data_IF_215941534857
#
_entry.id   IF_215941534857
#
_cell.length_a   1.000
_cell.length_b   1.000
_cell.length_c   1.000
_cell.angle_alpha   90.00
_cell.angle_beta   90.00
_cell.angle_gamma   90.00
#
_symmetry.space_group_name_H-M   'P 1'
#
loop_
_entity.id
_entity.type
_entity.pdbx_description
1 polymer ?
#
# COMPACT_ATOMS: atom_id res chain seq x y z
N UNK A 1 -26.79 -19.21 30.21
CA UNK A 1 -26.86 -19.19 28.79
C UNK A 1 -27.01 -17.67 28.38
N UNK A 2 -25.58 -17.61 27.76
CA UNK A 2 -24.86 -16.19 27.12
C UNK A 2 -24.56 -16.26 25.41
N UNK A 3 -25.07 -15.31 24.89
CA UNK A 3 -25.09 -15.19 23.27
C UNK A 3 -23.68 -14.74 22.94
N UNK A 4 -23.22 -16.36 21.80
CA UNK A 4 -22.19 -16.06 21.42
C UNK A 4 -22.45 -14.93 20.08
N UNK A 5 -22.32 -13.66 20.43
CA UNK A 5 -22.06 -12.38 19.42
C UNK A 5 -21.04 -12.44 18.48
N UNK A 6 -20.73 -13.21 17.53
CA UNK A 6 -19.37 -13.60 16.39
C UNK A 6 -19.62 -12.03 15.64
N UNK A 7 -18.50 -10.69 15.85
CA UNK A 7 -18.44 -9.99 15.07
C UNK A 7 -17.97 -10.21 13.50
N UNK A 8 -19.47 -10.28 12.78
CA UNK A 8 -19.37 -9.88 11.16
C UNK A 8 -18.54 -8.61 10.86
N UNK A 9 -17.63 -9.18 10.12
CA UNK A 9 -17.04 -7.94 9.72
C UNK A 9 -17.61 -8.09 8.29
N UNK A 10 -18.39 -7.09 8.39
CA UNK A 10 -19.13 -6.53 7.22
C UNK A 10 -18.13 -5.29 6.46
N UNK A 11 -18.20 -4.77 5.51
CA UNK A 11 -17.27 -4.02 4.84
C UNK A 11 -18.13 -2.66 5.47
N UNK A 12 -17.14 -1.50 5.91
CA UNK A 12 -17.69 -0.36 5.87
C UNK A 12 -18.55 0.25 4.83
N UNK A 13 -20.04 0.20 5.29
CA UNK A 13 -21.03 0.67 4.28
C UNK A 13 -20.82 2.28 4.02
N UNK A 14 -20.61 2.75 2.86
CA UNK A 14 -20.02 3.84 1.93
C UNK A 14 -18.85 4.48 2.26
N UNK A 15 -17.56 3.95 1.77
CA UNK A 15 -16.85 5.21 1.52
C UNK A 15 -17.06 5.87 0.40
N UNK A 16 -17.18 6.99 1.40
CA UNK A 16 -17.67 8.60 1.04
C UNK A 16 -16.08 9.23 0.67
N UNK A 17 -15.31 8.84 0.05
CA UNK A 17 -14.53 9.08 -0.70
C UNK A 17 -14.87 10.14 -1.90
N UNK A 18 -14.33 11.55 -1.38
CA UNK A 18 -14.58 12.80 -2.13
C UNK A 18 -12.49 12.18 -3.00
N UNK A 19 -13.16 11.46 -3.92
CA UNK A 19 -11.74 11.20 -4.37
C UNK A 19 -10.64 12.57 -4.54
N UNK A 20 -9.81 12.47 -3.90
CA UNK A 20 -8.65 13.18 -4.29
C UNK A 20 -7.27 13.07 -5.56
N UNK A 21 -7.78 13.63 -6.62
CA UNK A 21 -7.22 13.44 -7.80
C UNK A 21 -8.35 12.30 -8.87
N UNK A 22 -8.95 12.63 -8.55
CA UNK A 22 -10.35 11.64 -9.67
C UNK A 22 -10.48 12.66 -11.08
N UNK A 23 -10.58 12.39 -11.73
CA UNK A 23 -10.86 13.16 -13.38
C UNK A 23 -12.57 13.07 -13.78
N UNK A 24 -12.92 14.17 -13.80
CA UNK A 24 -14.25 14.28 -14.43
C UNK A 24 -14.62 14.48 -16.00
N UNK A 25 -15.00 13.55 -16.76
CA UNK A 25 -15.19 13.82 -18.12
C UNK A 25 -15.88 14.77 -18.51
N UNK A 26 -15.75 15.55 -18.94
CA UNK A 26 -17.00 16.65 -19.44
C UNK A 26 -16.55 16.49 -21.23
N UNK A 27 -17.84 15.83 -21.71
CA UNK A 27 -17.84 16.20 -23.09
C UNK A 27 -19.24 16.56 -23.45
N UNK A 28 -19.51 17.46 -24.26
CA UNK A 28 -20.85 17.84 -25.32
C UNK A 28 -19.97 17.04 -26.26
N UNK A 29 -21.05 15.46 -26.67
CA UNK A 29 -20.88 14.89 -27.71
C UNK A 29 -20.51 13.06 -27.84
N UNK A 30 -21.53 12.28 -27.46
CA UNK A 30 -21.46 10.96 -27.88
C UNK A 30 -21.58 9.91 -26.38
N UNK A 31 -22.27 9.46 -25.96
CA UNK A 31 -22.73 8.43 -24.77
C UNK A 31 -21.69 7.74 -24.41
N UNK A 32 -20.51 8.00 -23.35
CA UNK A 32 -20.34 6.65 -22.50
C UNK A 32 -19.77 7.37 -21.15
N UNK A 33 -20.39 7.13 -20.28
CA UNK A 33 -20.45 7.30 -18.74
C UNK A 33 -19.61 8.57 -18.28
N UNK A 34 -20.62 9.28 -17.80
CA UNK A 34 -20.26 10.55 -16.18
C UNK A 34 -19.77 9.82 -15.49
N UNK A 35 -18.59 9.42 -14.91
CA UNK A 35 -17.79 8.92 -14.36
C UNK A 35 -16.77 9.66 -13.46
N UNK A 36 -16.56 9.18 -12.16
CA UNK A 36 -15.59 9.70 -11.37
C UNK A 36 -14.43 8.41 -11.31
N UNK A 37 -13.43 9.11 -12.19
CA UNK A 37 -12.37 7.79 -12.17
C UNK A 37 -11.01 7.84 -11.15
N UNK A 38 -10.32 7.45 -10.76
CA UNK A 38 -9.65 7.52 -10.17
C UNK A 38 -8.33 6.51 -10.37
N UNK A 39 -6.50 6.91 -10.70
CA UNK A 39 -5.92 6.27 -10.41
C UNK A 39 -5.70 5.13 -9.73
N UNK A 40 -4.83 4.16 -10.51
CA UNK A 40 -4.03 3.22 -9.97
C UNK A 40 -3.49 2.62 -10.13
N UNK A 41 -2.16 2.03 -9.74
CA UNK A 41 -1.00 1.69 -10.12
C UNK A 41 -1.06 -0.07 -10.92
N UNK A 42 -0.89 -0.67 -12.04
CA UNK A 42 -1.29 -1.58 -12.88
C UNK A 42 -0.47 -2.64 -12.26
N UNK A 43 0.19 -2.33 -11.21
CA UNK A 43 1.13 -3.26 -10.37
C UNK A 43 1.06 -4.69 -10.32
N UNK A 44 -0.17 -4.56 -9.82
CA UNK A 44 -1.25 -5.69 -9.14
C UNK A 44 -2.05 -6.64 -10.11
N UNK A 45 -1.59 -6.86 -11.63
CA UNK A 45 -2.62 -6.95 -12.24
C UNK A 45 -1.39 -8.41 -12.85
N UNK A 46 -2.19 -9.59 -12.92
CA UNK A 46 -1.48 -10.80 -13.13
C UNK A 46 -1.51 -10.97 -14.66
N UNK A 47 -0.32 -11.58 -14.92
CA UNK A 47 -0.14 -12.41 -16.49
C UNK A 47 -0.71 -13.31 -17.02
N UNK A 48 -1.80 -12.88 -18.52
CA UNK A 48 -2.37 -14.11 -18.48
C UNK A 48 -3.75 -14.33 -17.77
N UNK A 49 -3.96 -13.40 -16.87
CA UNK A 49 -5.19 -13.36 -16.15
C UNK A 49 -6.22 -12.28 -17.13
N UNK A 50 -7.60 -12.42 -16.96
CA UNK A 50 -8.17 -11.15 -17.70
C UNK A 50 -8.92 -10.40 -16.31
N UNK A 51 -8.41 -9.06 -16.83
CA UNK A 51 -8.91 -8.06 -16.23
C UNK A 51 -10.11 -7.99 -15.16
N UNK A 52 -10.26 -7.67 -14.46
CA UNK A 52 -11.77 -7.30 -13.83
C UNK A 52 -13.06 -6.20 -14.22
N UNK A 53 -12.04 -5.40 -14.63
CA UNK A 53 -13.22 -3.88 -14.76
C UNK A 53 -12.07 -2.83 -16.23
N UNK A 54 -12.87 -2.30 -16.86
CA UNK A 54 -12.56 -1.35 -17.41
C UNK A 54 -10.99 -0.84 -17.00
N UNK A 55 -10.12 -0.68 -17.24
CA UNK A 55 -9.34 0.23 -17.77
C UNK A 55 -8.66 1.38 -18.37
N UNK A 56 -8.72 2.54 -17.86
CA UNK A 56 -8.04 3.66 -18.84
C UNK A 56 -6.61 4.52 -19.03
N UNK A 57 -6.12 4.81 -19.58
CA UNK A 57 -5.12 5.99 -19.47
C UNK A 57 -5.60 7.02 -19.85
N UNK A 58 -4.17 8.36 -19.48
CA UNK A 58 -4.38 9.44 -20.10
C UNK A 58 -3.67 9.79 -21.59
N UNK A 59 -4.25 9.75 -22.59
CA UNK A 59 -3.40 10.37 -23.90
C UNK A 59 -2.93 11.76 -23.70
N UNK A 60 -2.14 12.15 -24.77
CA UNK A 60 -1.00 13.33 -24.80
C UNK A 60 -1.90 14.85 -24.29
N UNK A 61 -3.09 14.13 -25.24
CA UNK A 61 -4.08 15.53 -24.74
C UNK A 61 -4.93 15.74 -23.20
N UNK A 62 -4.26 14.63 -22.47
CA UNK A 62 -5.40 14.26 -21.15
C UNK A 62 -6.44 14.01 -20.94
N UNK A 63 -6.75 13.18 -21.79
CA UNK A 63 -8.11 12.66 -21.72
C UNK A 63 -7.54 11.33 -21.50
N UNK A 64 -8.88 10.37 -20.69
CA UNK A 64 -9.44 9.56 -20.38
C UNK A 64 -9.47 8.66 -22.26
N UNK A 65 -8.61 7.84 -22.27
CA UNK A 65 -8.55 6.58 -23.41
C UNK A 65 -8.92 5.29 -22.49
N UNK A 66 -9.84 4.37 -23.62
CA UNK A 66 -9.84 2.66 -22.95
C UNK A 66 -8.64 2.25 -23.15
N UNK A 67 -8.05 2.01 -22.50
CA UNK A 67 -6.62 0.62 -22.49
C UNK A 67 -6.89 -0.71 -22.40
N UNK A 68 -7.67 -1.19 -21.54
CA UNK A 68 -8.08 -2.31 -20.95
C UNK A 68 -9.08 -2.70 -21.08
N UNK A 69 -10.24 -3.57 -21.75
CA UNK A 69 -11.63 -3.90 -21.56
C UNK A 69 -11.83 -4.93 -20.16
N UNK A 70 -12.66 -5.01 -19.58
CA UNK A 70 -13.15 -6.02 -18.60
C UNK A 70 -12.82 -7.47 -19.32
N UNK A 71 -12.54 -8.20 -18.64
CA UNK A 71 -12.17 -9.73 -19.27
C UNK A 71 -11.40 -9.74 -20.31
N UNK A 72 -10.88 -8.64 -20.92
CA UNK A 72 -9.20 -8.60 -21.71
C UNK A 72 -7.91 -9.35 -21.08
N UNK A 73 -7.49 -10.13 -21.27
CA UNK A 73 -5.86 -10.87 -21.19
C UNK A 73 -4.69 -9.71 -20.95
N UNK A 74 -4.23 -9.70 -19.51
CA UNK A 74 -2.64 -9.10 -20.02
C UNK A 74 -1.75 -9.83 -20.42
N UNK A 75 -1.22 -9.68 -21.66
CA UNK A 75 -0.61 -10.64 -22.42
C UNK A 75 0.98 -9.78 -22.13
N UNK A 76 2.11 -10.32 -22.78
CA UNK A 76 3.13 -9.79 -22.86
C UNK A 76 3.10 -7.94 -23.33
N UNK A 77 2.53 -8.01 -24.17
CA UNK A 77 2.75 -6.27 -24.92
C UNK A 77 2.23 -4.91 -23.72
N UNK A 78 1.02 -5.85 -23.05
CA UNK A 78 0.24 -5.23 -21.74
C UNK A 78 1.36 -5.02 -20.87
N UNK A 79 1.94 -6.27 -20.48
CA UNK A 79 2.90 -6.09 -19.49
C UNK A 79 4.11 -5.47 -19.35
N UNK A 80 4.88 -5.08 -20.43
CA UNK A 80 5.81 -4.71 -20.93
C UNK A 80 5.52 -2.60 -20.74
N UNK A 81 3.98 -2.58 -21.16
CA UNK A 81 3.54 -1.11 -21.15
C UNK A 81 3.54 -0.78 -19.76
N UNK A 82 2.68 -1.93 -19.16
CA UNK A 82 2.25 -1.64 -17.53
C UNK A 82 3.58 -1.74 -16.98
N UNK A 83 4.73 -2.41 -16.78
CA UNK A 83 5.66 -2.38 -15.89
C UNK A 83 7.30 -2.07 -16.60
N UNK A 84 7.54 -2.09 -17.99
CA UNK A 84 8.69 -1.20 -18.37
C UNK A 84 8.46 -0.06 -18.93
N UNK A 85 7.18 0.16 -19.59
CA UNK A 85 6.70 1.59 -20.25
C UNK A 85 6.29 2.64 -19.88
N UNK A 86 5.40 3.51 -20.62
CA UNK A 86 4.73 4.93 -20.41
C UNK A 86 3.84 4.57 -19.30
N UNK A 87 3.10 3.79 -19.00
CA UNK A 87 1.88 3.15 -18.03
C UNK A 87 2.74 3.03 -16.30
N UNK A 88 4.19 3.05 -16.09
CA UNK A 88 4.37 2.55 -14.99
C UNK A 88 4.11 3.67 -13.97
N UNK A 89 3.61 4.48 -14.14
CA UNK A 89 2.73 5.84 -13.16
C UNK A 89 1.24 5.43 -12.58
N UNK A 90 0.06 4.99 -13.45
CA UNK A 90 -0.86 4.83 -12.96
C UNK A 90 -1.40 4.44 -14.87
N UNK A 91 -2.96 3.43 -14.23
CA UNK A 91 -4.09 3.56 -15.05
C UNK A 91 -5.07 4.19 -14.22
N UNK A 92 -6.83 4.14 -14.68
CA UNK A 92 -7.99 4.88 -14.49
C UNK A 92 -8.76 3.42 -14.12
N UNK A 93 -9.56 3.68 -13.55
CA UNK A 93 -10.44 2.65 -13.38
C UNK A 93 -11.88 3.51 -12.43
N UNK A 94 -12.59 3.83 -12.88
CA UNK A 94 -14.14 4.00 -12.33
C UNK A 94 -13.88 4.08 -10.88
N UNK A 95 -14.57 4.84 -10.17
CA UNK A 95 -14.99 4.37 -8.71
C UNK A 95 -15.86 3.76 -8.07
N UNK A 96 -16.62 3.45 -8.82
CA UNK A 96 -17.96 2.44 -8.86
C UNK A 96 -17.09 0.85 -9.07
N UNK A 97 -15.75 0.96 -9.54
CA UNK A 97 -15.19 -0.34 -10.09
C UNK A 97 -14.47 -0.96 -9.15
N UNK A 98 -13.77 0.20 -7.56
CA UNK A 98 -13.06 0.07 -6.68
C UNK A 98 -13.45 -1.86 -6.13
N UNK A 99 -14.50 -1.76 -5.81
CA UNK A 99 -14.83 -3.05 -5.08
C UNK A 99 -14.32 -4.36 -5.90
N UNK A 100 -14.59 -4.42 -7.23
CA UNK A 100 -14.31 -5.32 -8.13
C UNK A 100 -12.43 -5.51 -8.21
N UNK A 101 -11.94 -4.23 -8.20
CA UNK A 101 -10.63 -4.18 -8.89
C UNK A 101 -9.90 -5.16 -7.28
N UNK A 102 -10.18 -4.00 -6.23
CA UNK A 102 -9.63 -4.98 -4.55
C UNK A 102 -9.89 -6.48 -4.55
N UNK A 103 -11.28 -7.01 -4.68
CA UNK A 103 -11.42 -8.34 -4.90
C UNK A 103 -10.41 -9.26 -5.75
N UNK A 104 -10.29 -8.72 -7.12
CA UNK A 104 -9.37 -8.97 -8.06
C UNK A 104 -7.56 -9.61 -7.32
N UNK A 105 -7.15 -8.15 -6.59
CA UNK A 105 -6.40 -8.21 -6.02
C UNK A 105 -6.22 -8.79 -4.93
N UNK A 106 -7.24 -9.04 -4.27
CA UNK A 106 -7.01 -10.42 -2.86
C UNK A 106 -6.88 -11.66 -3.75
N UNK A 107 -8.21 -12.19 -4.49
CA UNK A 107 -7.67 -13.59 -5.31
C UNK A 107 -6.56 -13.36 -5.90
N UNK A 108 -5.81 -12.62 -6.39
CA UNK A 108 -4.60 -12.87 -7.03
C UNK A 108 -3.46 -12.89 -6.05
N UNK A 109 -3.37 -13.07 -4.86
CA UNK A 109 -2.32 -12.74 -3.83
C UNK A 109 -2.67 -14.65 -3.24
N UNK A 110 -4.06 -15.10 -3.04
CA UNK A 110 -4.64 -16.04 -2.49
C UNK A 110 -4.09 -17.40 -3.12
N UNK A 111 -4.55 -16.94 -4.82
CA UNK A 111 -3.88 -17.61 -5.86
C UNK A 111 -2.07 -17.76 -6.11
N UNK A 112 -1.34 -17.17 -5.36
CA UNK A 112 0.22 -17.34 -5.19
C UNK A 112 0.23 -18.43 -3.62
N UNK A 113 -0.42 -17.78 -2.95
CA UNK A 113 -0.31 -18.54 -1.65
C UNK A 113 -0.88 -20.09 -1.55
N UNK A 114 -1.76 -20.33 -2.30
CA UNK A 114 -2.67 -21.98 -2.63
C UNK A 114 -2.44 -22.40 -4.10
N UNK A 115 -0.97 -22.07 -4.45
CA UNK A 115 -0.71 -22.38 -5.70
C UNK A 115 0.62 -23.51 -5.30
N UNK A 116 0.15 -24.82 -5.91
CA UNK A 116 0.60 -26.38 -5.46
C UNK A 116 1.91 -26.62 -5.95
N UNK A 117 1.96 -25.95 -6.89
CA UNK A 117 4.19 -25.69 -7.51
C UNK A 117 4.90 -25.23 -7.22
N UNK A 118 4.24 -24.16 -6.26
CA UNK A 118 5.20 -23.21 -5.54
C UNK A 118 5.81 -23.40 -4.50
N UNK A 119 7.04 -23.83 -4.31
CA UNK A 119 7.46 -23.70 -2.73
C UNK A 119 7.35 -22.52 -2.19
N UNK A 120 7.66 -22.48 -1.00
CA UNK A 120 7.52 -21.27 -0.16
C UNK A 120 8.49 -20.17 -0.29
N UNK A 121 9.56 -20.53 -0.56
CA UNK A 121 10.67 -19.40 -1.40
C UNK A 121 9.83 -18.68 -2.06
N UNK A 122 9.74 -18.84 -3.74
CA UNK A 122 8.81 -18.82 -4.85
C UNK A 122 7.75 -17.63 -4.64
N UNK A 123 6.61 -18.56 -2.97
CA UNK A 123 5.90 -17.82 -2.69
C UNK A 123 6.21 -16.51 -2.14
N UNK A 124 7.22 -16.40 -1.35
CA UNK A 124 7.60 -15.20 -0.60
C UNK A 124 8.29 -14.22 -1.25
N UNK A 125 8.76 -14.73 -2.44
CA UNK A 125 8.98 -13.67 -3.34
C UNK A 125 8.23 -12.91 -4.63
N UNK A 126 7.52 -13.35 -4.24
CA UNK A 126 5.91 -13.33 -5.32
C UNK A 126 5.29 -12.00 -4.40
N UNK A 127 4.87 -12.28 -2.84
CA UNK A 127 4.10 -11.83 -1.71
C UNK A 127 5.30 -10.46 -2.15
N UNK A 128 6.78 -10.59 -1.60
CA UNK A 128 7.24 -9.66 -1.21
C UNK A 128 7.49 -8.50 -2.43
N UNK A 129 7.54 -8.66 -3.94
CA UNK A 129 7.42 -8.11 -5.31
C UNK A 129 5.96 -7.19 -5.27
N UNK A 130 5.31 -7.90 -4.52
CA UNK A 130 3.87 -7.00 -5.05
C UNK A 130 3.45 -6.24 -3.84
N UNK A 131 3.87 -6.70 -2.57
CA UNK A 131 4.22 -5.91 -1.23
C UNK A 131 5.07 -4.40 -2.11
N UNK A 132 5.84 -4.74 -2.54
CA UNK A 132 6.76 -3.77 -2.91
C UNK A 132 6.18 -2.75 -3.96
N UNK A 133 5.27 -3.58 -4.50
CA UNK A 133 4.89 -2.40 -5.60
C UNK A 133 3.98 -1.60 -5.30
N UNK A 134 2.81 -2.62 -4.03
CA UNK A 134 1.66 -1.49 -3.44
C UNK A 134 2.52 0.04 -2.65
N UNK A 135 3.88 -1.16 -1.74
CA UNK A 135 4.43 0.22 -1.20
C UNK A 135 4.86 1.51 -1.97
N UNK A 136 5.39 1.20 -3.15
CA UNK A 136 5.90 2.26 -4.07
C UNK A 136 4.87 3.11 -4.42
N UNK A 137 3.90 2.45 -5.05
CA UNK A 137 2.63 3.13 -5.39
C UNK A 137 1.87 4.19 -4.20
N UNK A 138 1.64 3.41 -3.02
CA UNK A 138 1.63 4.25 -1.71
C UNK A 138 2.13 5.34 -1.42
N UNK A 139 3.32 5.36 -1.35
CA UNK A 139 4.14 6.22 -0.89
C UNK A 139 4.32 7.50 -2.12
N UNK A 140 4.45 6.96 -3.15
CA UNK A 140 4.56 8.30 -3.89
C UNK A 140 2.99 8.75 -3.87
N UNK A 141 2.10 7.82 -4.30
CA UNK A 141 0.45 8.73 -4.54
C UNK A 141 0.40 8.38 -2.90
N UNK A 142 0.08 8.71 -1.75
CA UNK A 142 -0.66 8.75 -0.99
C UNK A 142 -2.19 8.97 -1.37
N UNK A 143 -2.93 8.19 -0.33
CA UNK A 143 -4.26 8.16 -1.27
C UNK A 143 -5.04 6.98 -0.63
N UNK A 144 -6.04 7.17 0.12
CA UNK A 144 -7.17 6.27 0.60
C UNK A 144 -7.17 4.91 0.13
N UNK A 145 -7.17 4.74 -1.38
CA UNK A 145 -7.21 3.65 -1.81
C UNK A 145 -6.10 2.95 -1.69
N UNK A 146 -5.03 3.69 -2.01
CA UNK A 146 -3.35 3.12 -2.30
C UNK A 146 -3.10 2.27 -0.22
N UNK A 147 -3.34 2.94 0.91
CA UNK A 147 -3.54 2.58 1.99
C UNK A 147 -4.39 1.59 2.17
N UNK A 148 -5.43 1.33 1.90
CA UNK A 148 -6.47 0.34 2.06
C UNK A 148 -6.19 -0.92 1.19
N UNK A 149 -5.48 -0.68 -0.14
CA UNK A 149 -4.59 -1.92 -0.70
C UNK A 149 -3.35 -2.61 -0.33
N UNK A 150 -2.92 -1.92 0.12
CA UNK A 150 -1.50 -2.01 0.96
C UNK A 150 -1.53 -3.30 2.30
N UNK A 151 -2.85 -2.57 3.30
CA UNK A 151 -3.18 -3.15 4.18
C UNK A 151 -4.09 -4.32 4.15
N UNK A 152 -4.52 -4.57 3.45
CA UNK A 152 -5.51 -5.69 2.55
C UNK A 152 -4.29 -6.89 2.30
N UNK A 153 -2.92 -6.38 1.74
CA UNK A 153 -2.04 -7.40 1.28
C UNK A 153 -1.25 -7.31 2.46
N UNK A 154 -0.79 -6.65 3.35
CA UNK A 154 -0.18 -6.70 4.38
C UNK A 154 -0.72 -7.85 5.45
N UNK A 155 -2.26 -7.54 5.69
CA UNK A 155 -3.26 -9.11 6.42
C UNK A 155 -3.04 -10.33 5.96
N UNK A 156 -2.96 -10.46 4.74
CA UNK A 156 -3.11 -11.82 4.03
C UNK A 156 -1.47 -12.10 4.15
N UNK A 157 -0.87 -11.10 3.59
CA UNK A 157 0.77 -12.03 4.14
C UNK A 157 1.31 -12.26 5.58
N UNK A 158 0.44 -11.78 6.53
CA UNK A 158 0.49 -11.91 8.22
C UNK A 158 -0.11 -13.47 8.58
N UNK A 159 -1.41 -13.33 7.71
CA UNK A 159 -2.20 -14.29 8.17
C UNK A 159 -1.67 -16.07 7.37
N UNK A 160 -0.92 -15.46 6.45
CA UNK A 160 0.20 -16.36 5.52
C UNK A 160 1.42 -17.05 6.97
N UNK A 161 1.73 -16.10 6.75
CA UNK A 161 3.14 -16.20 7.71
C UNK A 161 2.62 -16.51 9.42
N UNK A 162 1.68 -16.48 9.67
CA UNK A 162 1.15 -16.95 11.40
C UNK A 162 0.50 -18.84 11.24
N UNK A 163 0.20 -19.02 9.96
CA UNK A 163 0.16 -20.61 9.67
C UNK A 163 1.32 -21.57 9.58
N UNK A 164 2.98 -20.81 9.64
CA UNK A 164 3.83 -21.70 9.50
C UNK A 164 4.88 -20.70 10.22
N UNK A 165 4.86 -20.26 11.04
CA UNK A 165 5.89 -18.62 10.97
C UNK A 165 7.30 -19.10 10.88
N UNK A 166 7.83 -20.25 11.65
CA UNK A 166 9.01 -20.98 11.54
C UNK A 166 9.75 -21.05 10.31
N UNK A 167 9.17 -21.09 9.12
CA UNK A 167 9.38 -21.34 7.88
C UNK A 167 9.05 -20.41 6.99
N UNK A 168 7.61 -19.27 7.25
CA UNK A 168 7.29 -18.37 6.64
C UNK A 168 8.54 -16.89 7.10
N UNK A 169 8.24 -16.69 8.31
CA UNK A 169 9.05 -15.75 8.55
C UNK A 169 10.08 -15.10 8.01
N UNK A 170 11.79 -16.34 8.04
CA UNK A 170 12.33 -16.23 7.49
C UNK A 170 12.80 -16.39 6.69
N UNK A 171 11.71 -16.59 5.60
CA UNK A 171 11.76 -16.20 3.92
C UNK A 171 11.65 -14.69 3.66
N UNK A 172 10.31 -14.45 4.03
CA UNK A 172 10.08 -13.23 4.20
C UNK A 172 11.20 -11.76 5.22
N UNK A 173 11.75 -12.25 6.10
CA UNK A 173 12.95 -11.33 6.25
C UNK A 173 14.17 -11.53 5.11
N UNK A 174 14.10 -12.72 4.65
CA UNK A 174 15.33 -13.30 3.25
C UNK A 174 15.23 -12.55 2.21
N UNK A 175 13.88 -11.68 1.51
CA UNK A 175 13.54 -11.85 0.28
C UNK A 175 14.19 -9.93 0.45
N UNK A 176 14.51 -9.01 1.58
CA UNK A 176 15.25 -7.80 1.88
C UNK A 176 15.98 -7.76 0.27
N UNK A 177 16.14 -6.77 -0.46
CA UNK A 177 16.80 -6.41 -1.63
C UNK A 177 18.23 -5.55 -0.81
N UNK A 178 19.41 -5.51 -1.58
CA UNK A 178 19.98 -4.55 -1.30
C UNK A 178 20.05 -3.20 -2.25
N UNK A 179 19.12 -3.04 -3.09
CA UNK A 179 18.72 -1.90 -3.50
C UNK A 179 17.90 -0.79 -2.83
N UNK A 180 19.00 0.21 -2.85
CA UNK A 180 17.96 1.30 -2.02
C UNK A 180 16.84 2.00 -2.48
N UNK A 181 15.42 1.32 -2.67
CA UNK A 181 14.37 2.43 -2.93
C UNK A 181 13.50 2.62 -1.71
N UNK A 182 12.74 3.54 -1.89
CA UNK A 182 12.06 3.92 -0.96
C UNK A 182 10.81 2.81 -0.30
N UNK A 183 10.32 2.20 -1.39
CA UNK A 183 9.09 0.95 -1.60
C UNK A 183 10.30 -0.39 -0.77
N UNK A 184 11.78 -0.52 -1.17
CA UNK A 184 12.20 -1.40 -0.55
C UNK A 184 12.41 -1.06 0.81
N UNK A 185 12.66 0.03 1.44
CA UNK A 185 12.86 0.47 2.81
C UNK A 185 11.95 0.07 3.19
N UNK A 186 10.57 0.42 3.01
CA UNK A 186 9.48 0.44 3.63
C UNK A 186 9.04 -0.59 3.99
N UNK A 187 9.42 -1.59 3.09
CA UNK A 187 8.71 -3.29 2.98
C UNK A 187 10.08 -4.31 4.00
N UNK A 188 10.92 -3.94 4.02
CA UNK A 188 11.66 -4.19 4.93
C UNK A 188 12.25 -3.62 5.92
N UNK A 189 11.58 -2.68 6.57
CA UNK A 189 11.39 -2.15 7.70
C UNK A 189 9.99 -2.81 8.30
N UNK A 190 9.25 -2.71 7.30
CA UNK A 190 7.70 -3.43 7.61
C UNK A 190 7.63 -5.04 7.63
N UNK A 191 8.39 -6.19 7.81
CA UNK A 191 8.61 -7.08 8.33
C UNK A 191 9.23 -6.86 9.41
N UNK A 192 10.33 -6.56 9.23
CA UNK A 192 11.28 -6.47 10.76
C UNK A 192 10.55 -6.22 11.69
N UNK A 193 9.92 -5.08 11.88
CA UNK A 193 9.33 -4.14 12.95
C UNK A 193 7.91 -5.30 12.87
N UNK A 194 7.26 -6.36 12.10
CA UNK A 194 6.32 -7.42 12.17
C UNK A 194 6.89 -8.46 13.41
N UNK A 195 8.40 -8.98 12.64
CA UNK A 195 9.50 -9.94 13.30
C UNK A 195 9.25 -9.19 15.09
N UNK A 196 9.43 -8.14 14.72
CA UNK A 196 9.96 -7.25 16.51
C UNK A 196 8.76 -7.60 17.23
N UNK A 197 7.88 -7.15 16.36
CA UNK A 197 6.16 -6.89 17.11
C UNK A 197 5.77 -8.56 18.11
N UNK A 198 6.06 -9.78 16.86
CA UNK A 198 5.52 -11.23 17.35
C UNK A 198 6.70 -11.73 18.07
N UNK A 199 8.11 -10.84 18.22
CA UNK A 199 9.13 -11.59 19.00
C UNK A 199 8.45 -11.11 20.92
N UNK A 200 7.74 -9.56 21.11
CA UNK A 200 7.80 -8.92 21.90
C UNK A 200 6.12 -9.52 22.56
N UNK A 201 5.23 -9.58 21.67
CA UNK A 201 3.71 -9.57 22.01
C UNK A 201 3.57 -11.17 21.63
N UNK A 202 3.90 -11.98 21.27
CA UNK A 202 3.68 -13.31 21.26
C UNK A 202 3.28 -14.04 22.38
N UNK A 203 1.97 -14.59 21.78
CA UNK A 203 0.86 -15.31 23.03
C UNK A 203 -0.71 -15.17 22.37
N UNK A 204 -1.64 -14.99 23.71
CA UNK A 204 -3.08 -14.92 22.93
C UNK A 204 -3.44 -13.75 22.72
N UNK A 205 -3.79 -13.43 21.67
CA UNK A 205 -3.56 -12.54 20.73
C UNK A 205 -2.80 -11.70 20.02
N UNK A 206 -1.95 -12.18 19.53
CA UNK A 206 -0.67 -11.76 18.47
C UNK A 206 -1.35 -11.65 17.18
N UNK A 207 -2.31 -12.46 16.78
CA UNK A 207 -2.98 -12.07 15.23
C UNK A 207 -3.40 -10.37 14.99
N UNK A 208 -4.28 -10.38 16.20
CA UNK A 208 -5.30 -8.88 16.38
C UNK A 208 -3.70 -7.79 16.45
N UNK A 209 -2.88 -7.83 17.67
CA UNK A 209 -2.04 -6.93 18.03
C UNK A 209 -0.94 -6.44 16.44
N UNK A 210 -0.59 -8.06 15.68
CA UNK A 210 0.04 -7.51 14.29
C UNK A 210 -0.78 -6.71 13.09
N UNK A 211 -2.02 -7.06 13.43
CA UNK A 211 -2.95 -6.22 12.30
C UNK A 211 -2.88 -4.98 12.65
N UNK A 212 -3.07 -5.12 14.03
CA UNK A 212 -3.19 -3.17 14.28
C UNK A 212 -1.61 -2.91 13.56
N UNK A 213 -0.82 -3.05 14.31
CA UNK A 213 0.81 -2.49 14.16
C UNK A 213 0.90 -2.75 12.92
N UNK A 214 1.04 -3.58 12.12
CA UNK A 214 2.21 -4.12 10.93
C UNK A 214 1.72 -3.19 9.95
N UNK A 215 0.38 -2.32 9.91
CA UNK A 215 0.16 -1.66 8.98
C UNK A 215 1.19 -0.10 8.99
N UNK A 216 1.38 0.35 10.23
CA UNK A 216 1.84 1.66 10.60
C UNK A 216 3.25 1.16 9.93
N UNK A 217 4.26 0.18 10.43
CA UNK A 217 5.92 -0.44 10.31
C UNK A 217 6.01 -0.09 8.47
N UNK A 218 4.81 -0.92 7.62
CA UNK A 218 5.39 -0.39 6.20
C UNK A 218 4.59 0.74 5.67
N UNK A 219 3.57 1.76 6.52
CA UNK A 219 3.40 2.86 6.19
C UNK A 219 4.48 4.15 6.73
N UNK A 220 5.26 4.16 7.58
CA UNK A 220 6.08 5.49 7.94
C UNK A 220 6.26 6.42 7.77
N UNK A 221 6.55 5.61 6.31
CA UNK A 221 7.15 6.96 5.31
C UNK A 221 6.43 7.54 4.68
N UNK A 222 5.05 6.86 5.03
CA UNK A 222 4.15 7.27 3.35
C UNK A 222 3.87 9.25 3.80
N UNK A 223 4.57 10.31 5.19
CA UNK A 223 3.53 11.46 4.66
C UNK A 223 5.02 11.91 3.91
N UNK A 224 6.30 11.12 3.28
CA UNK A 224 7.43 12.08 2.38
C UNK A 224 6.34 11.92 1.02
N UNK A 225 5.34 11.61 0.35
CA UNK A 225 4.46 12.07 -0.48
C UNK A 225 3.92 13.28 -0.16
N UNK A 226 3.83 14.00 0.77
CA UNK A 226 3.56 15.60 0.95
C UNK A 226 4.47 16.36 0.60
N UNK A 227 5.87 15.57 1.07
CA UNK A 227 7.11 16.68 0.81
C UNK A 227 7.35 17.25 -0.58
N UNK A 228 7.39 19.00 -0.35
CA UNK A 228 7.53 19.19 -2.13
C UNK A 228 8.88 18.26 -2.45
N UNK A 229 8.14 17.95 -4.21
CA UNK A 229 9.20 16.91 -4.83
C UNK A 229 11.00 17.58 -4.99
N UNK A 230 10.64 19.08 -5.08
CA UNK A 230 12.04 19.34 -5.29
C UNK A 230 12.90 18.93 -4.32
N UNK A 231 12.58 19.30 -2.79
CA UNK A 231 13.62 18.76 -1.61
C UNK A 231 13.53 17.35 -2.32
N UNK A 232 12.45 16.34 -1.87
CA UNK A 232 12.03 15.14 -1.68
C UNK A 232 13.37 14.22 -2.38
N UNK A 233 13.83 14.57 -3.97
CA UNK A 233 14.66 14.36 -4.70
C UNK A 233 15.33 15.00 -5.37
N UNK A 234 15.91 16.16 -4.33
CA UNK A 234 17.22 17.15 -4.50
C UNK A 234 18.43 15.81 -5.06
N UNK A 235 19.38 16.24 -5.94
CA UNK A 235 20.66 15.69 -6.08
C UNK A 235 21.50 15.97 -4.85
N UNK A 236 21.76 15.87 -4.35
CA UNK A 236 22.68 16.22 -3.42
C UNK A 236 22.10 16.50 -1.60
N UNK A 237 23.05 16.83 -0.98
CA UNK A 237 22.56 17.04 0.53
C UNK A 237 21.38 18.11 0.51
N UNK A 238 20.56 17.39 1.32
CA UNK A 238 19.66 19.07 1.87
C UNK A 238 20.38 19.99 3.00
N UNK A 239 19.52 21.64 2.14
CA UNK A 239 19.98 22.14 2.98
C UNK A 239 19.19 22.23 4.41
N UNK A 240 19.45 23.20 5.62
CA UNK A 240 19.14 23.51 6.92
C UNK A 240 17.33 23.59 6.57
N UNK A 241 16.87 24.77 6.06
CA UNK A 241 15.67 24.67 5.38
C UNK A 241 14.78 23.32 5.36
N UNK A 242 15.64 22.77 3.87
CA UNK A 242 15.25 21.22 3.43
C UNK A 242 14.72 20.55 4.27
N UNK A 243 15.68 20.46 5.40
CA UNK A 243 15.93 19.53 6.24
C UNK A 243 14.95 19.82 7.05
N UNK A 244 14.14 21.03 7.64
CA UNK A 244 12.93 21.47 8.57
C UNK A 244 11.94 21.47 7.52
N UNK A 245 11.61 20.90 6.74
CA UNK A 245 10.32 20.57 5.93
C UNK A 245 10.44 19.46 5.43
N UNK A 246 11.83 18.67 5.32
CA UNK A 246 11.46 17.14 5.47
C UNK A 246 11.26 16.39 6.35
N UNK A 247 12.02 16.80 7.87
CA UNK A 247 11.19 16.43 9.39
C UNK A 247 9.49 16.34 9.63
N UNK A 248 9.06 16.99 8.80
CA UNK A 248 7.52 17.31 9.30
C UNK A 248 7.07 15.59 8.43
N UNK A 249 7.37 14.85 7.60
CA UNK A 249 6.53 13.95 6.73
C UNK A 249 6.10 12.67 7.70
N UNK A 250 6.89 12.81 9.33
CA UNK A 250 6.15 11.73 10.04
C UNK A 250 4.52 12.48 10.88
N UNK A 251 4.28 14.21 10.93
CA UNK A 251 3.36 14.38 10.88
C UNK A 251 2.48 14.64 9.98
N UNK A 252 2.85 14.68 8.59
CA UNK A 252 2.44 14.34 7.10
C UNK A 252 1.35 12.85 7.01
N UNK A 253 2.38 12.13 7.49
CA UNK A 253 1.63 10.58 7.59
C UNK A 253 0.91 10.37 8.49
N UNK A 254 0.55 10.71 9.86
CA UNK A 254 0.08 11.07 10.84
C UNK A 254 -1.30 11.89 10.19
N UNK A 255 -1.28 13.14 9.84
CA UNK A 255 -2.45 13.81 9.79
C UNK A 255 -3.26 13.31 8.43
N UNK A 256 -2.72 12.84 7.36
CA UNK A 256 -3.22 12.30 6.21
C UNK A 256 -4.14 10.72 6.93
N UNK A 257 -3.47 9.66 7.73
CA UNK A 257 -4.10 8.68 7.65
C UNK A 257 -5.11 9.20 9.22
N UNK A 258 -5.53 10.13 9.35
CA UNK A 258 -6.05 10.64 11.11
C UNK A 258 -7.50 11.07 9.98
N UNK A 259 -7.35 12.39 9.21
CA UNK A 259 -7.98 12.74 8.14
C UNK A 259 -9.04 11.89 7.44
N UNK A 260 -8.32 10.94 6.77
CA UNK A 260 -8.81 9.98 5.67
C UNK A 260 -9.48 8.49 6.81
N UNK A 261 -9.16 8.44 8.14
CA UNK A 261 -9.52 7.21 8.93
C UNK A 261 -8.93 6.27 8.62
N UNK A 262 -7.53 6.20 8.02
CA UNK A 262 -7.10 4.51 7.40
C UNK A 262 -6.78 3.86 8.35
N UNK A 263 -6.41 4.23 9.31
CA UNK A 263 -5.66 3.23 10.40
C UNK A 263 -6.27 3.24 11.79
N UNK A 264 -5.34 2.51 12.62
CA UNK A 264 -5.83 2.95 14.06
C UNK A 264 -4.71 3.65 14.68
N UNK A 265 -5.32 4.69 16.41
CA UNK A 265 -4.29 5.18 16.42
C UNK A 265 -3.40 4.69 17.16
N UNK A 266 -2.83 3.23 17.01
CA UNK A 266 -1.40 2.92 17.13
C UNK A 266 -0.53 2.69 16.01
N UNK A 267 -1.11 2.46 15.12
CA UNK A 267 -0.75 2.32 13.85
C UNK A 267 -0.04 3.36 13.44
N UNK A 268 -1.11 4.74 13.72
CA UNK A 268 -0.47 6.05 13.26
C UNK A 268 0.41 6.65 14.30
N UNK A 269 1.04 6.37 15.49
CA UNK A 269 1.77 6.51 16.54
C UNK A 269 3.08 5.96 16.04
N UNK A 270 3.26 4.82 15.20
CA UNK A 270 4.25 4.32 14.45
C UNK A 270 4.88 4.86 13.56
N UNK A 271 3.45 5.24 12.72
CA UNK A 271 4.07 6.89 11.60
C UNK A 271 4.65 7.89 12.26
N UNK A 272 4.15 8.69 12.99
CA UNK A 272 4.24 9.71 14.06
C UNK A 272 5.73 10.07 14.85
N UNK A 273 6.09 8.52 14.99
CA UNK A 273 7.14 8.60 16.12
C UNK A 273 8.20 7.80 16.00
N UNK A 274 7.95 7.29 14.24
CA UNK A 274 9.30 6.39 13.98
C UNK A 274 10.47 7.02 13.84
N UNK A 275 10.76 8.55 13.87
CA UNK A 275 12.26 9.45 14.04
C UNK A 275 12.17 9.72 15.68
N UNK A 276 11.18 9.59 16.62
CA UNK A 276 11.88 9.31 17.59
C UNK A 276 12.99 8.60 19.00
N UNK A 277 13.65 8.90 19.50
CA UNK A 277 14.68 8.39 19.93
C UNK A 277 14.88 8.13 21.68
N UNK A 278 14.69 7.38 22.22
CA UNK A 278 15.35 7.12 23.41
C UNK A 278 15.55 7.96 24.36
N UNK A 279 16.67 8.52 23.78
CA UNK A 279 17.58 9.68 24.15
C UNK A 279 17.16 11.06 24.18
N UNK A 280 15.77 11.43 23.51
CA UNK A 280 15.19 12.48 23.46
C UNK A 280 15.40 13.80 22.26
N UNK A 281 16.59 13.19 21.46
CA UNK A 281 16.95 14.03 20.27
C UNK A 281 16.36 13.44 18.80
N UNK A 282 15.10 12.81 18.82
CA UNK A 282 14.38 12.56 18.04
C UNK A 282 13.49 13.70 17.66
N UNK A 283 12.64 13.32 16.24
CA UNK A 283 11.65 14.32 15.72
C UNK A 283 10.10 13.47 15.73
N UNK A 284 8.95 14.10 15.71
CA UNK A 284 8.54 15.53 15.79
C UNK A 284 8.63 16.16 17.18
N UNK A 285 8.33 15.17 18.58
CA UNK A 285 8.32 15.54 20.12
C UNK A 285 9.92 15.75 20.69
N UNK A 286 10.45 15.21 20.14
CA UNK A 286 11.49 15.15 21.14
C UNK A 286 11.80 14.99 22.24
N UNK A 287 11.00 13.87 22.44
CA UNK A 287 10.56 13.25 24.45
C UNK A 287 11.31 11.68 24.80
N UNK A 288 12.04 11.90 25.89
CA UNK A 288 12.60 10.65 26.11
C UNK A 288 11.85 9.62 26.07
N UNK A 289 12.61 8.34 26.06
CA UNK A 289 11.72 6.87 25.41
C UNK A 289 10.74 6.06 26.59
N UNK A 290 10.23 6.91 27.41
CA UNK A 290 9.31 6.39 28.20
C UNK A 290 7.93 7.39 27.92
N UNK A 291 8.20 8.38 26.82
CA UNK A 291 6.82 8.86 26.67
C UNK A 291 6.62 8.53 24.91
N UNK A 292 7.76 8.11 24.25
CA UNK A 292 7.45 7.32 22.64
C UNK A 292 6.40 6.22 23.17
#
# INVERSE_FOLDING_TARGET
MIRNDTPSTSPPSEIAVKPLGALSTSSRGSSSNEGLYIPIAPAFLLANAPVPVDFYRLNAEQRLELFLKADSEVDSTVRRQVLEGTLRYSLYCAVADIPSVLKYQEEAIQSILQHAFLDNRAKARAVYNFTMNLAKDTHDHPRPLNVYRIGEQISLTLDWMLSDEKKILPLLLGMSRKEYSNAAHAVNVGHLGMALALELHGGKNVTDTLKTLAPGFFLHDVGKGFVRVDILNKPGPLLELEWVEMKKHPQYGNWFLEREKLLTPEARHIVLDHHERADGQGYPHAVPGSKI
#
